data_IF_377936442003
#
_entry.id   IF_377936442003
#
_cell.length_a   1.000
_cell.length_b   1.000
_cell.length_c   1.000
_cell.angle_alpha   90.00
_cell.angle_beta   90.00
_cell.angle_gamma   90.00
#
_symmetry.space_group_name_H-M   'P 1'
#
loop_
_entity.id
_entity.type
_entity.pdbx_description
1 polymer ?
#
# COMPACT_ATOMS: atom_id res chain seq x y z
N UNK A 1 5.61 -0.05 11.01
CA UNK A 1 5.14 1.49 10.00
C UNK A 1 6.63 1.40 9.68
N UNK A 2 7.72 1.78 9.75
CA UNK A 2 9.18 1.26 9.09
C UNK A 2 9.41 1.00 7.75
N UNK A 3 9.32 -0.14 7.16
CA UNK A 3 8.59 -0.46 5.70
C UNK A 3 7.83 0.15 4.77
N UNK A 4 6.52 0.81 5.36
CA UNK A 4 5.51 1.52 4.69
C UNK A 4 6.47 3.39 4.60
N UNK A 5 6.64 3.66 5.43
CA UNK A 5 7.80 4.89 5.21
C UNK A 5 8.70 4.65 4.34
N UNK A 6 9.66 3.74 4.55
CA UNK A 6 10.63 3.23 3.73
C UNK A 6 10.22 3.35 1.57
N UNK A 7 8.56 2.28 1.79
CA UNK A 7 8.33 2.21 0.11
C UNK A 7 7.83 3.99 -0.30
N UNK A 8 7.15 4.95 0.78
CA UNK A 8 6.51 6.16 0.36
C UNK A 8 7.86 6.74 0.18
N UNK A 9 8.95 6.94 0.95
CA UNK A 9 10.08 7.66 0.64
C UNK A 9 10.70 7.34 -0.93
N UNK A 10 11.06 5.79 -1.06
CA UNK A 10 11.14 5.51 -2.20
C UNK A 10 10.24 6.03 -3.65
N UNK A 11 8.90 6.32 -3.55
CA UNK A 11 7.98 6.49 -3.99
C UNK A 11 8.06 7.66 -4.34
N UNK A 12 8.08 8.86 -3.37
CA UNK A 12 8.39 10.39 -3.48
C UNK A 12 9.44 10.42 -4.19
N UNK A 13 10.99 10.07 -3.52
CA UNK A 13 12.35 10.17 -4.79
C UNK A 13 12.16 9.68 -6.16
N UNK A 14 11.41 9.00 -6.31
CA UNK A 14 11.00 8.67 -7.98
C UNK A 14 10.98 9.77 -9.00
N UNK A 15 11.42 10.45 -9.59
CA UNK A 15 11.60 11.38 -10.43
C UNK A 15 10.53 11.40 -11.40
N UNK A 16 9.90 12.69 -11.89
CA UNK A 16 9.23 12.49 -13.33
C UNK A 16 9.38 11.77 -14.28
N UNK A 17 10.43 12.06 -14.64
CA UNK A 17 11.37 11.86 -16.19
C UNK A 17 10.21 11.23 -16.87
N UNK A 18 10.58 10.91 -18.56
CA UNK A 18 9.97 10.69 -19.52
C UNK A 18 9.70 9.26 -19.43
N UNK A 19 8.65 8.35 -18.53
CA UNK A 19 8.84 6.89 -18.21
C UNK A 19 7.45 6.73 -19.76
N UNK A 20 7.96 6.77 -20.92
CA UNK A 20 6.99 6.80 -22.02
C UNK A 20 7.41 5.23 -22.86
N UNK A 21 6.15 4.53 -23.01
CA UNK A 21 6.90 3.19 -23.96
C UNK A 21 6.85 3.94 -25.30
N UNK A 22 7.74 3.89 -26.04
CA UNK A 22 7.92 3.94 -27.39
C UNK A 22 7.90 2.80 -28.00
N UNK A 23 6.71 2.23 -28.88
CA UNK A 23 6.85 1.09 -29.19
C UNK A 23 7.24 1.46 -31.38
N UNK A 24 8.69 0.52 -31.31
CA UNK A 24 9.10 0.80 -32.52
C UNK A 24 8.67 -0.31 -33.47
N UNK A 25 8.01 -0.55 -34.79
CA UNK A 25 6.72 -1.50 -34.79
C UNK A 25 8.03 -2.30 -35.69
N UNK A 26 9.18 -2.42 -35.86
CA UNK A 26 9.91 -3.60 -36.03
C UNK A 26 10.69 -4.89 -34.69
N UNK A 27 10.43 -4.10 -33.52
CA UNK A 27 10.78 -4.64 -32.45
C UNK A 27 9.66 -4.63 -31.28
N UNK A 28 9.25 -5.81 -30.73
CA UNK A 28 8.64 -6.19 -29.24
C UNK A 28 8.95 -5.59 -28.27
N UNK A 29 10.18 -4.74 -27.72
CA UNK A 29 10.69 -3.50 -27.45
C UNK A 29 9.77 -2.58 -26.82
N UNK A 30 9.61 -1.72 -25.46
CA UNK A 30 9.44 -0.96 -24.97
C UNK A 30 10.72 -0.27 -24.16
N UNK A 31 11.03 0.66 -24.67
CA UNK A 31 12.25 1.76 -24.51
C UNK A 31 12.02 3.01 -23.38
N UNK A 32 12.71 2.47 -22.14
CA UNK A 32 12.74 4.01 -21.46
C UNK A 32 14.17 4.82 -21.69
N UNK A 33 13.97 6.07 -22.01
CA UNK A 33 14.65 7.01 -22.44
C UNK A 33 14.15 8.24 -21.50
N UNK A 34 15.27 7.69 -20.69
CA UNK A 34 15.67 9.13 -19.54
C UNK A 34 16.84 9.71 -20.94
N UNK A 35 16.70 11.00 -21.36
CA UNK A 35 17.61 12.18 -22.19
C UNK A 35 18.39 12.41 -21.30
N UNK A 36 19.35 11.92 -20.42
CA UNK A 36 20.65 12.54 -20.00
C UNK A 36 21.23 12.66 -21.32
N UNK A 37 21.87 13.48 -21.22
CA UNK A 37 23.24 13.99 -21.80
C UNK A 37 24.61 13.20 -21.51
N UNK A 38 24.44 13.24 -20.55
CA UNK A 38 25.76 12.27 -19.56
C UNK A 38 25.63 11.15 -19.78
N UNK A 39 24.28 10.05 -20.04
CA UNK A 39 24.37 8.77 -19.92
C UNK A 39 24.32 8.05 -21.37
N UNK A 40 25.67 8.34 -21.67
CA UNK A 40 26.34 7.73 -22.92
C UNK A 40 26.68 6.41 -22.69
N UNK A 41 26.32 5.71 -23.14
CA UNK A 41 26.75 4.21 -23.77
C UNK A 41 28.57 4.55 -24.22
N UNK A 42 29.48 3.56 -24.35
CA UNK A 42 30.58 3.98 -24.24
C UNK A 42 30.72 4.44 -26.33
N UNK A 43 29.60 3.99 -26.81
CA UNK A 43 29.53 4.77 -27.93
C UNK A 43 28.77 5.54 -28.39
N UNK A 44 28.34 6.15 -27.21
CA UNK A 44 27.40 7.57 -27.33
C UNK A 44 25.90 7.45 -27.11
N UNK A 45 25.76 6.66 -27.52
CA UNK A 45 24.07 5.44 -27.54
C UNK A 45 23.49 5.93 -26.10
N UNK A 46 22.53 5.85 -26.13
CA UNK A 46 21.25 6.43 -24.70
C UNK A 46 21.97 4.37 -24.09
N UNK A 47 21.24 4.28 -23.13
CA UNK A 47 21.63 3.09 -22.49
C UNK A 47 20.04 2.44 -22.48
N UNK A 48 19.84 1.21 -22.98
CA UNK A 48 18.90 0.80 -23.33
C UNK A 48 18.73 -0.43 -22.43
N UNK A 49 16.81 -0.66 -21.93
CA UNK A 49 16.56 -1.70 -21.01
C UNK A 49 15.84 -2.45 -21.94
N UNK A 50 16.34 -4.10 -22.31
CA UNK A 50 15.77 -4.50 -23.26
C UNK A 50 14.73 -5.53 -21.75
N UNK A 51 13.27 -4.85 -21.61
CA UNK A 51 12.49 -5.45 -21.19
C UNK A 51 11.13 -5.67 -22.28
N UNK A 52 9.97 -6.33 -22.14
CA UNK A 52 8.66 -6.67 -22.40
C UNK A 52 7.66 -5.51 -22.58
N UNK A 53 6.74 -5.43 -23.47
CA UNK A 53 5.87 -4.48 -23.35
C UNK A 53 4.74 -4.10 -21.68
N UNK A 54 4.97 -5.31 -21.52
CA UNK A 54 3.80 -5.95 -20.25
C UNK A 54 4.67 -5.10 -18.88
N UNK A 55 6.27 -5.94 -19.00
CA UNK A 55 6.92 -5.32 -17.81
C UNK A 55 6.88 -3.79 -17.52
N UNK A 56 6.80 -2.79 -19.09
CA UNK A 56 7.15 -1.30 -19.24
C UNK A 56 5.77 -0.67 -18.87
N UNK A 57 4.65 -1.35 -19.35
CA UNK A 57 3.24 -0.71 -18.85
C UNK A 57 3.66 -0.74 -17.36
N UNK A 58 3.64 -2.14 -16.42
CA UNK A 58 3.67 -2.14 -15.25
C UNK A 58 4.20 -0.79 -14.32
N UNK A 59 5.53 -0.81 -14.75
CA UNK A 59 6.97 -0.14 -14.20
C UNK A 59 6.46 1.30 -14.38
N UNK A 60 5.88 1.52 -15.62
CA UNK A 60 5.17 2.72 -15.88
C UNK A 60 3.86 3.10 -15.06
N UNK A 61 3.10 2.30 -14.78
CA UNK A 61 1.44 2.63 -13.74
C UNK A 61 2.16 2.54 -12.53
N UNK A 62 3.26 1.80 -12.09
CA UNK A 62 3.51 1.79 -10.96
C UNK A 62 3.85 2.91 -10.05
N UNK A 63 4.32 4.14 -10.59
CA UNK A 63 4.17 5.27 -10.10
C UNK A 63 3.39 6.09 -9.79
N UNK A 64 2.19 5.53 -10.34
CA UNK A 64 0.71 5.71 -9.78
C UNK A 64 -0.25 5.38 -8.89
N UNK A 65 0.24 4.12 -9.02
CA UNK A 65 -0.53 2.85 -8.14
C UNK A 65 -0.22 2.70 -6.90
N UNK A 66 1.23 3.02 -6.68
CA UNK A 66 2.06 2.85 -5.56
C UNK A 66 1.86 3.66 -4.56
N UNK A 67 1.95 5.26 -4.78
CA UNK A 67 1.22 6.43 -4.04
C UNK A 67 0.00 5.96 -3.63
N UNK A 68 -1.38 5.73 -4.56
CA UNK A 68 -2.47 5.15 -4.62
C UNK A 68 -2.45 4.37 -3.56
N UNK A 69 -1.83 3.20 -3.70
CA UNK A 69 -2.29 2.10 -1.93
C UNK A 69 -1.51 2.59 -1.13
N UNK A 70 -0.13 2.95 -1.23
CA UNK A 70 -0.04 3.60 0.15
C UNK A 70 -1.15 4.37 1.09
N UNK A 71 -1.70 5.59 0.07
CA UNK A 71 -2.68 6.27 0.81
C UNK A 71 -3.90 5.12 1.15
N UNK A 72 -4.09 4.39 0.74
CA UNK A 72 -4.99 3.42 0.67
C UNK A 72 -4.95 2.67 2.17
N UNK A 73 -3.79 2.17 2.17
CA UNK A 73 -3.21 1.78 3.08
C UNK A 73 -3.08 2.74 4.75
N UNK A 74 -2.63 4.07 4.62
CA UNK A 74 -3.49 5.06 5.57
C UNK A 74 -4.80 5.02 6.24
N UNK A 75 -5.24 5.32 4.94
CA UNK A 75 -7.08 5.28 5.20
C UNK A 75 -7.62 4.00 6.12
N UNK A 76 -7.13 2.60 5.32
CA UNK A 76 -7.60 1.74 6.18
C UNK A 76 -6.83 1.75 7.79
N UNK A 77 -5.93 2.14 7.79
CA UNK A 77 -4.93 2.02 9.29
C UNK A 77 -5.71 2.98 10.27
N UNK A 78 -6.22 3.99 9.64
CA UNK A 78 -6.55 5.55 10.43
C UNK A 78 -8.51 4.80 10.59
N UNK A 79 -8.95 3.66 9.83
CA UNK A 79 -10.37 3.65 9.91
C UNK A 79 -10.42 2.11 11.54
N UNK A 80 -9.46 1.57 10.80
CA UNK A 80 -8.52 0.62 12.50
C UNK A 80 -8.78 1.16 13.74
N UNK A 81 -7.46 2.50 13.67
CA UNK A 81 -7.58 2.88 14.85
C UNK A 81 -8.72 3.55 15.29
N UNK A 82 -9.85 3.92 14.33
CA UNK A 82 -10.78 4.65 14.94
C UNK A 82 -11.67 3.76 15.97
N UNK A 83 -11.57 2.28 15.09
CA UNK A 83 -12.18 1.28 15.81
C UNK A 83 -11.88 0.88 17.09
N UNK A 84 -10.88 0.61 16.94
CA UNK A 84 -9.93 0.28 18.53
C UNK A 84 -10.18 1.54 19.35
N UNK A 85 -10.15 3.10 19.09
CA UNK A 85 -10.46 4.06 19.92
C UNK A 85 -11.64 3.78 20.22
N UNK A 86 -12.73 3.53 19.68
CA UNK A 86 -14.55 3.00 20.14
C UNK A 86 -14.54 1.95 20.93
N UNK A 87 -13.66 1.15 20.99
CA UNK A 87 -13.50 0.08 21.70
C UNK A 87 -13.10 0.54 23.23
N UNK A 88 -11.94 0.87 22.82
CA UNK A 88 -10.98 1.38 23.99
C UNK A 88 -12.24 2.52 25.24
N UNK A 89 -13.14 3.22 24.55
CA UNK A 89 -13.90 3.95 24.94
C UNK A 89 -15.45 3.13 25.54
N UNK A 90 -15.73 2.28 25.00
CA UNK A 90 -16.42 0.86 25.35
C UNK A 90 -16.28 0.93 26.62
N UNK A 91 -16.98 0.78 27.55
CA UNK A 91 -17.02 -0.02 29.13
C UNK A 91 -16.98 -1.25 28.72
N UNK A 92 -15.33 -2.21 29.40
CA UNK A 92 -15.03 -3.21 29.57
C UNK A 92 -15.95 -3.69 30.36
N UNK A 93 -16.64 -5.08 29.97
CA UNK A 93 -17.88 -5.30 31.01
C UNK A 93 -17.95 -5.25 32.28
N UNK A 94 -18.91 -4.18 32.55
CA UNK A 94 -19.69 -3.64 33.84
C UNK A 94 -19.14 -4.80 35.09
N UNK A 95 -18.76 -4.46 36.05
CA UNK A 95 -18.41 -5.18 37.45
C UNK A 95 -20.60 -5.37 37.97
N UNK A 96 -21.16 -5.04 36.64
CA UNK A 96 -23.13 -5.22 37.15
C UNK A 96 -22.77 -6.72 36.81
N UNK A 97 -22.45 -6.99 36.61
CA UNK A 97 -22.83 -8.57 35.40
C UNK A 97 -21.30 -9.84 36.01
N UNK A 98 -21.88 -11.01 36.24
CA UNK A 98 -21.99 -12.30 36.56
C UNK A 98 -21.47 -12.55 35.12
N UNK A 99 -20.05 -13.68 34.83
CA UNK A 99 -19.26 -13.84 33.89
C UNK A 99 -19.71 -15.02 33.28
N UNK A 100 -20.74 -15.55 34.17
CA UNK A 100 -21.71 -17.08 34.12
C UNK A 100 -22.41 -17.03 33.24
N UNK A 101 -23.34 -15.30 33.02
CA UNK A 101 -24.34 -15.15 32.54
C UNK A 101 -23.89 -15.16 30.58
N UNK A 102 -24.35 -16.39 29.94
CA UNK A 102 -24.39 -16.38 28.50
C UNK A 102 -24.43 -15.10 27.85
N UNK A 103 -23.58 -15.01 26.81
CA UNK A 103 -23.94 -13.60 26.22
C UNK A 103 -25.33 -13.33 25.84
N UNK A 104 -26.16 -12.97 26.32
CA UNK A 104 -27.90 -12.65 26.10
C UNK A 104 -27.66 -11.33 25.29
N UNK A 105 -26.74 -10.56 25.43
CA UNK A 105 -27.33 -9.23 24.12
C UNK A 105 -26.38 -9.08 23.07
N UNK A 106 -27.21 -8.77 21.96
CA UNK A 106 -26.39 -8.81 20.31
C UNK A 106 -24.85 -7.55 20.54
N UNK A 107 -25.60 -6.53 21.40
CA UNK A 107 -24.18 -5.83 21.46
C UNK A 107 -22.74 -6.30 22.11
N UNK A 108 -23.18 -7.13 23.05
CA UNK A 108 -21.49 -8.05 23.63
C UNK A 108 -21.41 -8.79 22.37
N UNK A 109 -21.70 -9.69 21.90
CA UNK A 109 -21.25 -10.29 20.92
C UNK A 109 -20.54 -9.85 19.64
N UNK A 110 -21.26 -8.18 19.08
CA UNK A 110 -21.13 -7.73 17.85
C UNK A 110 -19.92 -6.97 18.90
N UNK A 111 -18.99 -6.80 20.02
CA UNK A 111 -18.00 -6.40 20.52
C UNK A 111 -17.26 -7.13 20.66
N UNK A 112 -17.28 -8.39 21.03
CA UNK A 112 -16.29 -9.76 21.04
C UNK A 112 -16.11 -9.86 19.42
N UNK A 113 -17.00 -9.93 18.49
CA UNK A 113 -16.53 -10.74 16.88
C UNK A 113 -15.46 -9.50 16.73
N UNK A 114 -15.98 -8.05 16.67
CA UNK A 114 -14.82 -7.24 16.16
C UNK A 114 -13.62 -7.15 17.03
N UNK A 115 -13.63 -7.24 18.43
CA UNK A 115 -12.12 -7.20 19.25
C UNK A 115 -11.35 -8.50 18.68
N UNK A 116 -12.23 -9.75 18.70
CA UNK A 116 -11.51 -10.90 17.39
C UNK A 116 -11.08 -10.40 16.21
N UNK A 117 -11.90 -10.10 15.55
CA UNK A 117 -11.18 -9.49 13.88
C UNK A 117 -9.95 -8.40 14.36
N UNK A 118 -9.45 -7.56 15.10
CA UNK A 118 -8.51 -6.91 15.50
C UNK A 118 -7.56 -8.17 15.98
N UNK A 119 -7.84 -9.03 16.56
CA UNK A 119 -7.04 -9.94 17.13
C UNK A 119 -5.97 -9.46 18.42
N UNK A 120 -7.10 -8.92 19.19
CA UNK A 120 -7.35 -8.52 20.88
C UNK A 120 -7.81 -9.91 21.25
N UNK A 121 -7.29 -10.53 21.47
CA UNK A 121 -7.77 -12.12 22.27
C UNK A 121 -8.04 -11.26 23.79
N UNK A 122 -9.01 -12.13 24.09
CA UNK A 122 -10.05 -11.73 25.57
C UNK A 122 -8.53 -12.94 26.46
N UNK A 123 -7.97 -11.63 27.12
CA UNK A 123 -7.90 -12.56 28.72
C UNK A 123 -8.71 -11.96 29.68
#
# INVERSE_FOLDING_TARGET
MKRLDEIKARAEAATEGPWAVSEDSESSRAWFTRPFPEFKGKDGRPVHLSITHAETEFIAHAREDIPWLLAEVDRLQAQVDAVRAALANHPKACDLYDKDEAVTCGWKRAVMDVEQALGEDYE
#
